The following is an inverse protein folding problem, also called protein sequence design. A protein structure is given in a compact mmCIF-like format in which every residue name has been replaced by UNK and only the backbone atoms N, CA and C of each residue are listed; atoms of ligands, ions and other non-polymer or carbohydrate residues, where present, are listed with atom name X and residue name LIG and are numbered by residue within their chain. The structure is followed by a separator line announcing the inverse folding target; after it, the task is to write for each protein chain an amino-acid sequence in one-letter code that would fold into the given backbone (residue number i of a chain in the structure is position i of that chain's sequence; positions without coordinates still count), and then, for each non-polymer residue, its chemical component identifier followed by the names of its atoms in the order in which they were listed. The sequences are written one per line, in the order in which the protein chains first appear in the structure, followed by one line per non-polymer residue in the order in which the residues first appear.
data_IF_468480170282
#
_entry.id   IF_468480170282
#
_cell.length_a   1.000
_cell.length_b   1.000
_cell.length_c   1.000
_cell.angle_alpha   90.00
_cell.angle_beta   90.00
_cell.angle_gamma   90.00
#
_symmetry.space_group_name_H-M   'P 1'
#
loop_
_entity.id
_entity.type
_entity.pdbx_description
1 polymer ?
#
# COMPACT_ATOMS: atom_id res chain seq x y z
N UNK A 1 8.90 -0.99 13.85
CA UNK A 1 8.14 -1.06 12.51
C UNK A 1 7.19 -1.82 12.96
N UNK A 2 7.06 -3.30 13.55
CA UNK A 2 6.26 -4.50 14.08
C UNK A 2 5.74 -3.81 14.72
N UNK A 3 5.79 -3.28 16.02
CA UNK A 3 4.89 -2.59 17.01
C UNK A 3 4.25 -1.79 16.94
N UNK A 4 4.32 -0.80 15.48
CA UNK A 4 3.55 0.66 14.49
C UNK A 4 2.89 -0.45 14.33
N UNK A 5 2.55 -1.77 13.49
CA UNK A 5 1.88 -2.64 12.48
C UNK A 5 1.11 -3.14 13.51
N UNK A 6 1.79 -3.40 14.86
CA UNK A 6 0.51 -4.15 15.67
C UNK A 6 -0.44 -3.42 16.40
N UNK A 7 -0.07 -1.91 16.70
CA UNK A 7 -0.95 -1.00 17.58
C UNK A 7 -1.88 -0.79 15.94
N UNK A 8 -1.49 -0.20 14.88
CA UNK A 8 -2.68 0.16 14.15
C UNK A 8 -3.91 -0.93 13.76
N UNK A 9 -3.32 -2.57 13.92
CA UNK A 9 -4.33 -3.63 14.07
C UNK A 9 -4.92 -3.38 15.23
N UNK A 10 -4.33 -3.41 16.22
CA UNK A 10 -4.92 -3.20 17.49
C UNK A 10 -6.21 -2.21 17.57
N UNK A 11 -6.00 -1.01 17.33
CA UNK A 11 -6.93 0.17 17.40
C UNK A 11 -7.94 -0.75 16.32
N UNK A 12 -7.65 -0.51 15.15
CA UNK A 12 -8.69 -1.13 13.76
C UNK A 12 -9.55 -2.12 14.80
N UNK A 13 -9.22 -3.15 15.62
CA UNK A 13 -10.22 -3.79 15.78
C UNK A 13 -10.74 -3.62 17.13
N UNK A 14 -10.80 -2.38 17.75
CA UNK A 14 -11.38 -1.37 18.60
C UNK A 14 -12.48 -1.24 18.04
N UNK A 15 -13.71 -1.80 18.17
CA UNK A 15 -15.20 -1.42 17.28
C UNK A 15 -15.96 -0.29 17.76
N UNK A 16 -15.90 0.17 19.18
CA UNK A 16 -16.08 1.51 19.42
C UNK A 16 -15.33 2.46 19.23
N UNK A 17 -13.89 2.46 18.59
CA UNK A 17 -13.52 3.36 18.17
C UNK A 17 -13.16 4.18 16.94
N UNK A 18 -13.98 4.87 16.36
CA UNK A 18 -14.69 5.72 14.93
C UNK A 18 -13.25 5.99 14.44
N UNK A 19 -12.66 5.43 13.49
CA UNK A 19 -11.42 5.31 12.93
C UNK A 19 -11.83 5.40 11.20
N UNK A 20 -11.38 6.42 10.22
CA UNK A 20 -11.45 6.38 8.96
C UNK A 20 -10.09 6.00 8.20
N UNK A 21 -9.15 5.97 9.09
CA UNK A 21 -7.91 5.80 8.16
C UNK A 21 -6.61 5.37 9.13
N UNK A 22 -5.95 4.70 9.08
CA UNK A 22 -4.98 3.74 9.83
C UNK A 22 -3.92 3.62 9.48
N UNK A 23 -2.29 4.17 8.79
CA UNK A 23 -1.20 4.02 7.61
C UNK A 23 -0.04 3.98 8.67
N UNK A 24 0.63 3.31 8.75
CA UNK A 24 1.95 2.75 8.90
C UNK A 24 2.81 2.74 7.94
N UNK A 25 4.18 3.85 8.66
CA UNK A 25 4.95 4.09 7.41
C UNK A 25 6.24 3.97 8.27
N UNK A 26 7.39 2.83 8.01
CA UNK A 26 8.33 2.56 7.94
C UNK A 26 9.31 3.40 8.34
N UNK A 27 10.06 3.32 9.55
CA UNK A 27 11.56 4.30 9.20
C UNK A 27 12.07 3.88 8.13
N UNK A 28 12.95 5.13 7.10
CA UNK A 28 13.04 6.41 7.48
C UNK A 28 12.34 7.20 6.40
N UNK A 29 11.03 6.78 6.13
CA UNK A 29 10.39 7.11 5.03
C UNK A 29 9.37 8.68 6.11
N UNK A 30 9.17 8.95 7.12
CA UNK A 30 8.49 9.79 7.71
C UNK A 30 9.47 10.80 7.81
N UNK A 31 10.94 10.78 7.91
CA UNK A 31 12.13 11.28 8.03
C UNK A 31 12.74 12.40 6.75
N UNK A 32 12.25 11.44 5.47
CA UNK A 32 12.95 11.40 4.61
C UNK A 32 12.38 12.52 3.48
N UNK A 33 10.85 11.86 3.57
CA UNK A 33 9.98 12.51 2.71
C UNK A 33 8.47 13.14 3.04
N UNK A 34 8.39 13.28 4.44
CA UNK A 34 7.19 14.07 4.79
C UNK A 34 8.16 14.94 5.92
N UNK A 35 8.15 16.52 4.52
CA UNK A 35 9.25 17.67 5.19
C UNK A 35 8.70 18.12 6.13
N UNK A 36 7.14 18.14 6.56
CA UNK A 36 6.70 18.60 7.47
C UNK A 36 6.25 18.50 8.93
N UNK A 37 6.88 17.04 8.78
CA UNK A 37 6.68 16.14 10.01
C UNK A 37 8.25 15.55 10.34
N UNK A 38 9.10 15.49 9.39
CA UNK A 38 10.25 15.33 9.28
C UNK A 38 11.54 16.01 10.75
N UNK A 39 10.86 17.29 10.92
CA UNK A 39 11.46 18.21 12.58
C UNK A 39 11.12 17.34 13.60
N UNK A 40 10.25 16.64 13.50
CA UNK A 40 9.79 16.14 15.16
C UNK A 40 9.76 14.41 15.08
N UNK A 41 10.77 14.05 14.60
CA UNK A 41 11.20 12.72 13.81
C UNK A 41 12.57 11.97 13.89
N UNK A 42 12.54 10.73 14.45
CA UNK A 42 14.20 11.06 14.15
C UNK A 42 14.62 9.98 12.96
N UNK A 43 15.71 9.51 12.61
CA UNK A 43 15.86 8.64 11.25
C UNK A 43 15.50 7.15 12.09
N UNK A 44 15.09 6.66 12.89
CA UNK A 44 14.70 5.15 13.14
C UNK A 44 12.99 5.40 13.73
N UNK A 45 12.48 6.18 13.60
CA UNK A 45 11.10 6.86 13.58
C UNK A 45 9.83 5.88 12.75
N UNK A 46 9.35 5.10 13.11
CA UNK A 46 8.13 4.35 12.27
C UNK A 46 6.56 6.13 12.67
N UNK A 47 6.22 6.20 11.84
CA UNK A 47 4.88 6.74 12.38
C UNK A 47 3.72 6.18 11.72
N UNK A 48 2.34 6.37 12.66
CA UNK A 48 1.49 6.03 12.67
C UNK A 48 0.16 7.08 11.89
N UNK A 49 -0.14 7.52 10.83
CA UNK A 49 -1.34 8.17 10.58
C UNK A 49 -2.75 7.67 10.84
N UNK A 50 -3.40 8.97 11.54
CA UNK A 50 -4.86 8.05 12.31
C UNK A 50 -5.96 9.28 12.00
N UNK A 51 -6.47 8.59 11.15
CA UNK A 51 -8.05 9.85 11.10
C UNK A 51 -8.84 9.01 11.91
N UNK A 52 -9.53 9.36 13.32
CA UNK A 52 -10.09 9.38 14.30
C UNK A 52 -11.25 10.63 14.96
N UNK A 53 -12.63 9.76 14.55
CA UNK A 53 -13.64 10.70 14.60
C UNK A 53 -13.55 11.39 16.12
N UNK A 54 -13.75 12.79 15.97
CA UNK A 54 -14.05 13.56 17.43
C UNK A 54 -14.26 13.07 18.38
N UNK A 55 -16.22 12.57 18.24
CA UNK A 55 -16.55 11.17 19.22
C UNK A 55 -15.47 10.35 20.04
N UNK A 56 -14.71 9.78 19.09
CA UNK A 56 -13.97 8.93 19.05
C UNK A 56 -12.75 9.44 20.73
N UNK A 57 -12.14 10.36 20.09
CA UNK A 57 -10.99 10.81 20.75
C UNK A 57 -10.53 10.46 22.13
N UNK A 58 -11.68 10.35 22.77
CA UNK A 58 -11.35 10.27 24.36
C UNK A 58 -11.16 8.90 24.89
N UNK A 59 -11.61 8.06 23.40
CA UNK A 59 -11.82 6.47 23.10
C UNK A 59 -10.19 6.30 23.01
N UNK A 60 -9.95 7.38 22.22
CA UNK A 60 -8.14 6.93 21.18
C UNK A 60 -7.59 7.17 22.11
N UNK A 61 -7.47 8.35 22.85
CA UNK A 61 -6.73 8.87 23.92
C UNK A 61 -6.33 7.63 25.11
N UNK A 62 -7.63 7.15 25.82
CA UNK A 62 -7.84 5.72 26.53
C UNK A 62 -6.83 4.31 26.08
N UNK A 63 -6.74 4.35 24.87
CA UNK A 63 -6.34 3.12 23.96
C UNK A 63 -4.62 3.54 24.52
N UNK A 64 -4.51 4.16 23.77
CA UNK A 64 -2.86 4.93 23.23
C UNK A 64 -2.60 5.05 24.70
N UNK A 65 -3.03 5.46 25.99
CA UNK A 65 -2.35 5.48 26.77
C UNK A 65 -1.96 4.12 27.98
N UNK A 66 -2.39 2.73 27.31
CA UNK A 66 -2.04 2.22 27.37
C UNK A 66 -0.73 0.94 26.29
N UNK A 67 -0.10 1.81 25.43
CA UNK A 67 0.33 1.45 24.64
C UNK A 67 2.38 2.75 25.22
N UNK A 68 3.05 2.14 26.18
CA UNK A 68 4.21 3.31 26.35
C UNK A 68 4.89 3.55 25.46
N UNK A 69 5.47 2.50 24.29
CA UNK A 69 6.05 2.16 23.22
C UNK A 69 5.85 3.33 22.37
N UNK A 70 4.15 4.56 22.19
CA UNK A 70 3.40 4.99 21.35
C UNK A 70 3.61 6.38 21.81
N UNK A 71 4.20 7.67 21.06
CA UNK A 71 3.78 8.82 21.47
C UNK A 71 2.99 10.14 20.49
N UNK A 72 2.23 9.79 21.02
CA UNK A 72 1.11 11.21 20.06
C UNK A 72 1.66 12.84 19.68
N UNK A 73 2.61 12.95 18.55
CA UNK A 73 3.09 13.92 18.18
C UNK A 73 2.48 15.06 17.66
N UNK A 74 1.08 14.99 17.40
CA UNK A 74 0.61 15.85 16.04
C UNK A 74 -0.74 15.49 17.00
N UNK A 75 -1.65 16.13 16.73
CA UNK A 75 -3.58 16.32 16.07
C UNK A 75 -3.69 17.57 15.79
N UNK A 76 -4.84 17.67 15.14
CA UNK A 76 -5.03 18.92 14.62
C UNK A 76 -5.63 20.27 15.12
N UNK A 77 -5.93 19.69 16.36
CA UNK A 77 -7.13 20.14 17.40
C UNK A 77 -6.10 20.38 18.81
N UNK A 78 -4.85 20.25 18.51
CA UNK A 78 -4.25 20.06 19.61
C UNK A 78 -2.93 20.29 19.43
N UNK A 79 -2.34 21.21 18.80
CA UNK A 79 -0.44 20.69 18.12
C UNK A 79 0.05 22.97 18.98
N UNK A 80 1.44 22.43 18.53
CA UNK A 80 2.60 23.83 18.82
C UNK A 80 3.18 24.15 17.36
N UNK A 81 2.72 22.81 16.91
CA UNK A 81 3.85 23.09 15.28
C UNK A 81 3.91 24.47 14.39
N UNK A 82 5.17 24.91 14.20
CA UNK A 82 5.42 26.64 13.53
C UNK A 82 4.43 25.79 12.35
N UNK A 83 4.18 25.27 11.16
CA UNK A 83 3.47 24.36 10.73
C UNK A 83 2.74 23.10 10.64
N UNK A 84 1.45 23.16 9.94
CA UNK A 84 0.90 22.09 9.76
C UNK A 84 1.10 21.15 8.86
N UNK A 85 1.41 19.75 9.09
CA UNK A 85 1.70 18.79 8.13
C UNK A 85 0.53 18.82 6.98
N UNK A 86 -0.67 19.24 7.48
CA UNK A 86 -1.84 19.38 6.48
C UNK A 86 -2.79 18.10 6.85
N UNK A 87 -3.39 17.82 5.97
CA UNK A 87 -4.64 16.46 6.28
C UNK A 87 -3.41 14.96 6.23
N UNK A 88 -3.52 14.22 6.85
CA UNK A 88 -3.40 13.54 7.24
C UNK A 88 -2.96 12.34 5.87
N UNK A 89 -4.33 12.25 5.37
CA UNK A 89 -4.73 11.43 4.34
C UNK A 89 -3.59 11.91 2.94
N UNK A 90 -3.25 13.13 2.79
CA UNK A 90 -2.32 13.41 1.80
C UNK A 90 -0.82 12.72 2.24
N UNK A 91 -0.86 11.74 3.52
CA UNK A 91 0.41 11.12 3.57
C UNK A 91 0.10 9.41 3.41
N UNK A 92 -0.83 9.05 3.34
CA UNK A 92 -1.80 7.94 2.91
C UNK A 92 -1.89 7.45 1.60
N UNK A 93 -2.07 5.75 1.66
CA UNK A 93 -1.82 5.76 0.33
C UNK A 93 -1.02 6.08 -0.65
N UNK A 94 -1.09 6.53 -2.12
CA UNK A 94 0.04 6.60 -3.13
C UNK A 94 0.23 8.01 -2.90
N UNK A 95 -0.04 8.39 -1.97
CA UNK A 95 0.29 10.21 -1.60
C UNK A 95 1.84 9.74 -0.96
N UNK A 96 1.91 8.86 -0.41
CA UNK A 96 3.55 8.51 0.22
C UNK A 96 3.85 8.41 -0.56
N UNK A 97 3.98 7.56 -1.41
CA UNK A 97 4.30 7.60 -2.83
C UNK A 97 4.76 8.84 -3.77
N UNK A 98 4.07 9.62 -4.11
CA UNK A 98 4.09 10.66 -4.72
C UNK A 98 5.37 11.70 -3.76
N UNK A 99 5.24 11.58 -2.59
CA UNK A 99 5.79 12.57 -1.57
C UNK A 99 7.63 12.25 -1.96
N UNK A 100 7.54 10.36 -1.90
CA UNK A 100 8.39 10.28 -2.31
C UNK A 100 9.24 10.69 -3.47
N UNK A 101 8.76 10.28 -4.14
CA UNK A 101 8.98 10.81 -6.17
C UNK A 101 9.89 12.13 -5.96
N UNK A 102 8.73 13.03 -4.79
CA UNK A 102 9.49 14.51 -5.32
C UNK A 102 10.73 14.37 -4.52
N UNK A 103 11.18 13.86 -3.32
CA UNK A 103 12.43 13.87 -2.70
C UNK A 103 13.58 12.92 -3.80
N UNK A 104 12.83 12.16 -3.92
CA UNK A 104 13.85 10.64 -5.06
C UNK A 104 12.90 10.27 -5.93
N UNK A 105 13.46 10.76 -6.97
CA UNK A 105 12.90 10.18 -8.54
C UNK A 105 13.09 8.73 -8.75
N UNK A 106 13.78 8.19 -7.95
CA UNK A 106 14.21 6.83 -7.92
C UNK A 106 13.20 5.85 -7.38
N UNK A 107 12.23 6.64 -6.28
CA UNK A 107 11.62 5.75 -6.05
C UNK A 107 10.85 5.33 -6.77
N UNK A 108 10.26 3.69 -6.39
CA UNK A 108 8.69 3.00 -7.31
C UNK A 108 8.16 2.38 -6.04
N UNK A 109 7.03 1.80 -6.29
CA UNK A 109 6.19 1.45 -5.42
C UNK A 109 5.48 -0.14 -5.56
N UNK A 110 5.46 -0.74 -4.34
CA UNK A 110 4.41 -2.51 -5.02
C UNK A 110 3.13 -2.04 -4.43
N UNK A 111 1.91 -3.20 -4.98
CA UNK A 111 1.07 -2.97 -4.35
C UNK A 111 0.79 -4.57 -3.73
N UNK A 112 0.72 -4.81 -2.85
CA UNK A 112 0.80 -6.27 -1.68
C UNK A 112 -0.48 -6.01 -1.26
N UNK A 113 -1.09 -7.27 -0.87
CA UNK A 113 -1.70 -7.64 0.07
C UNK A 113 -1.43 -8.64 0.87
N UNK A 114 -1.62 -8.42 1.84
CA UNK A 114 -1.25 -9.39 3.89
C UNK A 114 -2.54 -9.43 3.95
N UNK A 115 -2.99 -10.78 3.73
CA UNK A 115 -4.27 -11.75 3.84
C UNK A 115 -4.21 -11.82 5.79
N UNK A 116 -5.51 -11.94 6.03
CA UNK A 116 -5.53 -12.45 7.32
C UNK A 116 -5.19 -13.82 7.14
N UNK A 117 -4.76 -14.92 8.28
CA UNK A 117 -4.46 -14.48 9.75
C UNK A 117 -3.02 -14.25 9.58
N UNK A 118 -2.23 -14.28 8.76
CA UNK A 118 -0.63 -14.54 8.70
C UNK A 118 0.04 -12.91 8.38
N UNK A 119 -1.15 -11.84 8.43
CA UNK A 119 -0.68 -10.64 7.71
C UNK A 119 0.45 -9.94 8.12
N UNK A 120 0.36 -10.20 9.74
CA UNK A 120 1.62 -9.40 10.25
C UNK A 120 3.40 -10.50 10.34
N UNK A 121 2.83 -11.51 9.68
CA UNK A 121 4.16 -12.66 9.85
C UNK A 121 4.64 -12.45 8.10
N UNK A 122 4.30 -11.93 7.56
CA UNK A 122 3.88 -11.71 6.24
C UNK A 122 4.76 -10.71 6.17
N UNK A 123 4.06 -9.77 6.65
CA UNK A 123 5.17 -8.24 6.64
C UNK A 123 6.22 -8.44 7.63
N UNK A 124 6.72 -8.98 8.48
CA UNK A 124 7.77 -9.35 9.34
C UNK A 124 8.60 -9.99 8.58
N UNK A 125 8.27 -10.93 7.60
CA UNK A 125 9.29 -11.89 6.67
C UNK A 125 9.51 -10.74 5.50
N UNK A 126 8.88 -10.02 4.65
CA UNK A 126 9.24 -9.20 4.03
C UNK A 126 9.67 -7.94 4.31
N UNK A 127 10.06 -7.69 5.35
CA UNK A 127 11.32 -6.67 5.71
C UNK A 127 12.25 -7.30 6.27
N UNK A 128 12.20 -8.55 7.16
CA UNK A 128 13.40 -9.27 7.22
C UNK A 128 14.30 -9.64 5.36
N UNK A 129 13.69 -9.60 4.75
CA UNK A 129 14.17 -10.13 3.63
C UNK A 129 15.11 -9.19 2.92
N UNK A 130 13.74 -7.92 2.97
CA UNK A 130 14.10 -6.67 1.98
C UNK A 130 15.13 -5.39 2.68
N UNK A 131 14.41 -5.02 4.33
CA UNK A 131 15.02 -4.33 4.72
C UNK A 131 14.52 -2.68 4.03
N UNK A 132 15.89 -1.84 4.08
CA UNK A 132 15.42 -0.54 3.29
C UNK A 132 15.02 -0.02 2.02
N UNK A 133 15.65 -1.33 0.81
CA UNK A 133 15.46 -1.62 -0.27
C UNK A 133 13.84 -1.88 -0.66
N UNK A 134 12.88 -2.09 0.33
CA UNK A 134 11.55 -2.29 0.26
C UNK A 134 10.73 -1.64 1.38
N UNK A 135 11.24 -0.40 2.06
CA UNK A 135 10.35 -0.27 3.48
C UNK A 135 8.92 0.16 3.18
N UNK A 136 8.52 -0.36 4.27
CA UNK A 136 7.07 -0.72 4.45
C UNK A 136 6.40 0.39 4.45
N UNK A 137 5.39 0.20 4.09
CA UNK A 137 3.75 1.23 4.11
C UNK A 137 2.70 0.47 4.05
N UNK A 138 2.06 0.22 5.06
CA UNK A 138 0.64 -0.40 4.99
C UNK A 138 -0.55 0.55 5.27
N UNK A 139 -1.63 0.26 4.64
CA UNK A 139 -2.59 0.88 4.92
C UNK A 139 -3.87 -0.54 5.38
N UNK A 140 -4.06 0.04 6.95
CA UNK A 140 -5.49 -0.66 7.25
C UNK A 140 -6.53 -0.92 6.40
N UNK A 141 -6.99 -2.06 6.50
CA UNK A 141 -8.28 -2.67 5.42
C UNK A 141 -9.08 -3.65 6.18
N UNK A 142 -9.98 -3.46 6.04
CA UNK A 142 -11.16 -4.97 6.57
C UNK A 142 -11.40 -5.63 5.32
N UNK A 143 -11.51 -7.37 5.59
CA UNK A 143 -11.93 -7.94 4.18
C UNK A 143 -12.34 -9.54 4.93
N UNK A 144 -13.31 -9.69 4.36
CA UNK A 144 -14.55 -10.51 5.25
C UNK A 144 -15.01 -9.91 7.23
N UNK A 145 -14.51 -8.58 7.15
CA UNK A 145 -14.66 -8.65 8.63
C UNK A 145 -13.13 -8.49 9.07
N UNK A 146 -12.38 -9.14 8.74
CA UNK A 146 -10.76 -9.19 9.51
C UNK A 146 -10.31 -7.91 9.20
N UNK A 147 -9.59 -7.38 10.18
CA UNK A 147 -8.25 -6.78 10.06
C UNK A 147 -7.23 -7.63 8.85
N UNK A 148 -6.93 -6.51 7.93
CA UNK A 148 -5.61 -7.03 6.72
C UNK A 148 -4.95 -5.84 6.59
N UNK A 149 -3.97 -5.80 5.79
CA UNK A 149 -2.93 -5.30 5.30
C UNK A 149 -3.18 -4.96 3.93
N UNK A 150 -3.44 -3.53 3.05
CA UNK A 150 -2.87 -3.56 2.00
C UNK A 150 -1.43 -2.64 2.25
N UNK A 151 -0.29 -3.14 1.62
CA UNK A 151 1.25 -2.96 1.13
C UNK A 151 1.00 -1.21 -0.07
N UNK A 152 1.55 -0.67 0.22
CA UNK A 152 2.08 0.03 -0.89
C UNK A 152 3.67 0.55 -0.74
N UNK A 153 4.33 -0.77 -0.38
CA UNK A 153 6.17 -0.56 -0.15
C UNK A 153 6.51 0.47 -0.84
N UNK A 154 7.38 1.17 -0.73
CA UNK A 154 8.15 2.21 -1.31
C UNK A 154 9.22 0.87 -2.10
N UNK A 155 9.69 1.10 -3.01
CA UNK A 155 11.11 0.32 -3.73
C UNK A 155 12.21 1.35 -4.38
N UNK A 156 13.33 1.25 -3.50
CA UNK A 156 14.53 1.90 -4.64
C UNK A 156 14.74 1.16 -5.32
N UNK A 157 14.01 2.16 -6.72
CA UNK A 157 14.07 1.08 -7.77
C UNK A 157 15.90 1.31 -8.48
N UNK A 158 16.12 -0.02 -8.82
CA UNK A 158 17.24 -0.11 -9.36
C UNK A 158 17.75 -0.59 -11.03
N UNK A 159 16.71 -1.75 -11.29
CA UNK A 159 16.42 -2.25 -12.35
C UNK A 159 15.64 -3.12 -12.84
N UNK A 160 15.09 -3.53 -13.88
CA UNK A 160 13.52 -3.65 -14.05
C UNK A 160 13.95 -5.58 -13.70
N UNK A 161 15.17 -6.33 -13.83
CA UNK A 161 15.13 -7.62 -13.34
C UNK A 161 14.66 -7.38 -11.76
N UNK A 162 15.43 -6.60 -11.15
CA UNK A 162 15.42 -6.54 -9.36
C UNK A 162 13.85 -6.14 -9.09
N UNK A 163 13.45 -5.44 -9.56
CA UNK A 163 12.23 -5.35 -9.43
C UNK A 163 11.02 -6.79 -9.36
N UNK A 164 11.41 -7.32 -10.58
CA UNK A 164 10.47 -8.45 -10.95
C UNK A 164 10.90 -9.95 -9.87
N UNK A 165 12.10 -9.83 -9.64
CA UNK A 165 12.83 -10.38 -8.36
C UNK A 165 12.15 -10.00 -7.24
N UNK A 166 11.91 -8.90 -6.80
CA UNK A 166 10.90 -8.34 -5.15
C UNK A 166 9.73 -8.77 -5.49
N UNK A 167 9.39 -8.96 -6.82
CA UNK A 167 7.62 -9.43 -7.44
C UNK A 167 7.38 -10.90 -7.02
N UNK A 168 8.46 -11.32 -7.73
CA UNK A 168 8.16 -12.96 -7.58
C UNK A 168 8.50 -13.50 -5.75
N UNK A 169 9.33 -12.90 -5.13
CA UNK A 169 9.81 -12.82 -3.66
C UNK A 169 8.63 -13.00 -2.55
N UNK A 170 7.86 -12.05 -3.09
CA UNK A 170 6.52 -11.82 -2.62
C UNK A 170 5.52 -12.97 -2.89
N UNK A 171 5.30 -13.55 -4.28
CA UNK A 171 4.12 -14.02 -4.56
C UNK A 171 4.70 -15.62 -4.21
N UNK A 172 6.07 -15.92 -3.69
CA UNK A 172 6.59 -17.18 -3.62
C UNK A 172 6.33 -17.14 -2.19
N UNK A 173 6.26 -16.07 -1.27
CA UNK A 173 5.70 -16.26 0.03
C UNK A 173 4.37 -15.98 0.05
N UNK A 174 3.32 -16.38 -0.95
CA UNK A 174 2.14 -16.24 -0.70
C UNK A 174 1.17 -14.48 -0.26
N UNK A 175 2.40 -13.94 -0.57
CA UNK A 175 1.64 -12.66 -0.67
C UNK A 175 0.62 -12.21 -2.37
N UNK A 176 -0.35 -11.61 -2.07
CA UNK A 176 -0.61 -11.26 -3.13
C UNK A 176 -0.53 -10.23 -3.48
N UNK A 177 0.03 -9.68 -4.96
CA UNK A 177 0.62 -8.65 -5.96
C UNK A 177 -0.76 -8.20 -6.43
N UNK A 178 -1.20 -6.83 -6.49
CA UNK A 178 -1.50 -6.19 -7.75
C UNK A 178 -0.66 -5.21 -8.76
N UNK A 179 0.45 -5.63 -9.43
CA UNK A 179 1.65 -5.05 -10.37
C UNK A 179 1.49 -4.08 -10.92
N UNK A 180 1.82 -2.88 -10.31
CA UNK A 180 1.41 -1.06 -11.09
C UNK A 180 2.18 -1.33 -11.85
N UNK A 181 3.18 -1.83 -11.93
CA UNK A 181 4.22 -1.88 -13.11
C UNK A 181 3.49 -2.24 -14.52
N UNK A 182 2.52 -2.90 -14.62
CA UNK A 182 1.52 -3.49 -15.83
C UNK A 182 0.51 -2.38 -16.22
N UNK A 183 -0.10 -2.79 -17.50
CA UNK A 183 -1.03 -1.65 -18.35
C UNK A 183 -2.37 -2.44 -18.52
N UNK A 184 -2.09 -3.55 -18.14
CA UNK A 184 -3.38 -4.77 -18.68
C UNK A 184 -3.94 -4.94 -17.83
N UNK A 185 -5.50 -5.86 -17.66
CA UNK A 185 -6.16 -5.71 -16.42
C UNK A 185 -6.25 -7.00 -15.97
N UNK A 186 -5.16 -7.78 -17.09
CA UNK A 186 -4.93 -9.30 -16.04
C UNK A 186 -3.79 -9.22 -15.69
N UNK A 187 -2.65 -8.40 -15.93
CA UNK A 187 -1.14 -8.91 -15.58
C UNK A 187 -1.29 -7.94 -14.30
N UNK A 188 -2.06 -6.77 -13.95
CA UNK A 188 -1.78 -6.27 -12.86
C UNK A 188 -2.83 -7.05 -11.45
N UNK A 189 -3.43 -8.23 -11.93
CA UNK A 189 -4.00 -8.79 -11.16
C UNK A 189 -5.06 -8.42 -10.20
N UNK A 190 -5.49 -7.21 -10.20
CA UNK A 190 -7.18 -6.61 -10.08
C UNK A 190 -7.82 -7.25 -10.71
N UNK A 191 -7.81 -7.55 -11.78
CA UNK A 191 -9.22 -8.22 -12.38
C UNK A 191 -8.77 -9.48 -13.01
N UNK A 192 -9.58 -10.73 -13.16
CA UNK A 192 -9.56 -11.78 -13.73
C UNK A 192 -10.52 -11.30 -15.12
N UNK A 193 -10.13 -11.78 -16.23
CA UNK A 193 -11.02 -11.80 -17.28
C UNK A 193 -11.50 -13.18 -17.47
N UNK A 194 -12.63 -13.50 -17.03
CA UNK A 194 -13.76 -14.49 -16.88
C UNK A 194 -14.72 -14.49 -18.09
N UNK A 195 -15.40 -15.71 -18.77
CA UNK A 195 -16.23 -15.89 -19.83
C UNK A 195 -17.17 -14.63 -19.72
N UNK A 196 -17.78 -14.44 -18.55
CA UNK A 196 -19.00 -13.44 -18.08
C UNK A 196 -18.09 -11.58 -18.90
N UNK A 197 -16.85 -11.48 -18.10
CA UNK A 197 -16.68 -10.25 -18.20
C UNK A 197 -16.04 -9.99 -20.32
N UNK A 198 -15.96 -10.84 -20.76
CA UNK A 198 -16.00 -11.12 -22.29
C UNK A 198 -16.56 -11.13 -22.68
N UNK A 199 -17.98 -11.66 -22.56
CA UNK A 199 -19.28 -11.44 -23.06
C UNK A 199 -19.85 -10.18 -22.48
N UNK A 200 -19.94 -9.57 -21.37
CA UNK A 200 -19.86 -8.10 -21.19
C UNK A 200 -19.23 -7.14 -22.38
N UNK A 201 -18.51 -7.45 -22.73
CA UNK A 201 -17.49 -6.57 -22.82
C UNK A 201 -18.03 -6.58 -24.51
N UNK A 202 -18.68 -7.16 -25.16
CA UNK A 202 -18.82 -7.94 -26.41
C UNK A 202 -20.24 -7.00 -26.78
N UNK A 203 -20.82 -6.89 -25.39
CA UNK A 203 -22.64 -6.29 -25.47
C UNK A 203 -22.09 -5.06 -25.29
N UNK A 204 -21.01 -4.13 -24.56
CA UNK A 204 -20.93 -3.01 -24.19
C UNK A 204 -20.28 -2.12 -25.20
N UNK A 205 -19.42 -3.00 -26.07
CA UNK A 205 -18.14 -2.40 -26.96
C UNK A 205 -18.03 -3.39 -27.82
N UNK A 206 -19.12 -3.75 -28.71
CA UNK A 206 -18.83 -4.78 -29.72
C UNK A 206 -17.92 -4.28 -30.44
N UNK A 207 -17.13 -2.95 -31.03
CA UNK A 207 -15.81 -3.19 -31.57
C UNK A 207 -14.47 -2.83 -31.04
N UNK A 208 -14.99 -2.96 -29.90
CA UNK A 208 -13.52 -3.12 -29.10
C UNK A 208 -12.89 -1.07 -28.54
N UNK A 209 -13.76 -0.28 -28.88
CA UNK A 209 -12.89 0.85 -29.19
C UNK A 209 -12.83 1.59 -27.64
N UNK A 210 -13.38 0.89 -26.81
CA UNK A 210 -13.49 1.56 -25.24
C UNK A 210 -11.58 0.56 -24.91
N UNK A 211 -10.79 1.92 -25.11
CA UNK A 211 -9.67 1.67 -24.09
C UNK A 211 -8.84 0.44 -25.09
N UNK A 212 -8.67 0.10 -25.96
CA UNK A 212 -8.01 -1.12 -26.75
C UNK A 212 -6.69 -1.32 -25.86
N UNK A 213 -6.47 -2.37 -26.35
CA UNK A 213 -4.95 -2.81 -25.43
C UNK A 213 -4.75 -3.04 -24.27
N UNK A 214 -6.21 -3.00 -23.18
CA UNK A 214 -6.00 -3.41 -21.49
C UNK A 214 -6.63 -4.77 -22.05
N UNK A 215 -7.14 -5.14 -22.39
CA UNK A 215 -7.86 -6.80 -22.10
C UNK A 215 -7.28 -7.68 -22.49
N UNK A 216 -6.18 -8.59 -22.45
CA UNK A 216 -5.78 -8.93 -23.28
C UNK A 216 -6.40 -10.03 -24.45
N UNK A 217 -7.26 -10.81 -23.32
CA UNK A 217 -8.48 -11.94 -23.64
C UNK A 217 -9.39 -11.06 -24.62
N UNK A 218 -9.54 -9.93 -24.90
CA UNK A 218 -10.36 -9.44 -26.05
C UNK A 218 -9.35 -9.46 -27.26
N UNK A 219 -8.13 -9.05 -26.88
CA UNK A 219 -7.44 -8.99 -28.57
C UNK A 219 -6.43 -10.42 -28.93
N UNK A 220 -6.70 -11.34 -27.48
CA UNK A 220 -5.89 -12.88 -28.19
C UNK A 220 -6.60 -13.56 -26.83
N UNK A 221 -7.96 -14.44 -27.56
CA UNK A 221 -8.55 -15.39 -26.59
C UNK A 221 -7.88 -16.67 -26.09
N UNK A 222 -6.96 -17.25 -26.96
CA UNK A 222 -6.01 -18.17 -26.18
C UNK A 222 -5.50 -17.81 -25.03
N UNK A 223 -5.19 -16.82 -24.60
CA UNK A 223 -3.95 -16.24 -23.87
C UNK A 223 -4.34 -16.99 -22.38
N UNK A 224 -2.90 -17.94 -22.06
CA UNK A 224 -3.63 -18.96 -20.97
C UNK A 224 -2.76 -18.76 -20.08
N UNK A 225 -2.38 -17.38 -19.46
CA UNK A 225 -1.67 -16.95 -18.62
C UNK A 225 -0.74 -17.63 -17.69
N UNK A 226 -0.19 -18.34 -18.29
CA UNK A 226 0.61 -19.89 -17.27
C UNK A 226 1.79 -18.72 -16.49
N UNK A 227 2.31 -17.75 -17.29
CA UNK A 227 3.50 -17.04 -16.74
C UNK A 227 3.05 -15.24 -16.69
N UNK A 228 3.40 -14.84 -16.09
CA UNK A 228 3.31 -13.28 -15.71
C UNK A 228 4.53 -13.19 -16.08
N UNK A 229 4.17 -11.87 -17.26
CA UNK A 229 4.74 -11.38 -18.69
C UNK A 229 4.77 -11.97 -19.83
N UNK A 230 4.24 -13.03 -19.98
CA UNK A 230 4.01 -14.04 -21.06
C UNK A 230 3.38 -13.28 -22.48
N UNK A 231 2.48 -12.20 -22.18
CA UNK A 231 2.16 -11.20 -23.36
C UNK A 231 3.53 -10.92 -24.29
N UNK A 232 2.63 -11.11 -25.75
CA UNK A 232 4.23 -10.74 -26.39
C UNK A 232 3.83 -9.63 -27.20
N UNK A 233 2.42 -8.95 -27.32
CA UNK A 233 2.64 -7.52 -27.65
C UNK A 233 2.56 -6.67 -26.50
N UNK A 234 3.35 -6.37 -25.91
CA UNK A 234 3.62 -5.37 -24.80
C UNK A 234 3.95 -4.80 -24.99
N UNK A 235 4.03 -3.34 -25.15
CA UNK A 235 4.70 -2.07 -25.61
C UNK A 235 5.81 -1.70 -24.90
N UNK A 236 7.17 -1.82 -25.00
CA UNK A 236 8.04 -1.25 -23.98
C UNK A 236 7.51 0.42 -23.68
N UNK A 237 8.18 0.85 -22.23
CA UNK A 237 7.80 1.92 -22.54
C UNK A 237 8.57 2.79 -22.64
N UNK A 238 7.91 4.24 -23.02
CA UNK A 238 8.89 4.47 -24.08
C UNK A 238 9.59 6.04 -23.41
#
# INVERSE_FOLDING_TARGET
FMDAARFAEDLSNQDGILIKLATVFEAPIAKDYFQRVAPYVGEGTNLIGLMVAPQSMDGFLTFLGRKPEATLIYRNDNHNWARTPGPVFEYGWNHTTLRALKVDPSITYLQVRYGFPDHLDKVAKIREIFGDEVPQHLEVMRDNGKVIFAGLSLVRFTTEDRLDDIIRIHEDLGCMIFNPHRYTLEEAGRQTADQRQLDFKREADPKGLLNPGKMITWDDPDFDYKQIYAYPKMLKAG
#
